data_IF_152788034211
#
_entry.id   IF_152788034211
#
_cell.length_a   1.000
_cell.length_b   1.000
_cell.length_c   1.000
_cell.angle_alpha   90.00
_cell.angle_beta   90.00
_cell.angle_gamma   90.00
#
_symmetry.space_group_name_H-M   'P 1'
#
loop_
_entity.id
_entity.type
_entity.pdbx_description
1 polymer ?
#
# COMPACT_ATOMS: atom_id res chain seq x y z
N UNK A 1 10.40 -2.79 0.44
CA UNK A 1 11.19 -3.70 -0.71
C UNK A 1 12.56 -4.23 -0.08
N UNK A 2 12.89 -5.29 -0.95
CA UNK A 2 14.20 -5.51 -0.32
C UNK A 2 15.67 -4.40 -1.29
N UNK A 3 16.40 -4.23 -0.49
CA UNK A 3 17.19 -3.02 -0.88
C UNK A 3 16.41 -1.58 -1.39
N UNK A 4 16.02 -1.34 -0.73
CA UNK A 4 15.31 0.18 -0.70
C UNK A 4 15.46 0.82 0.91
N UNK A 5 15.53 2.54 0.89
CA UNK A 5 15.91 2.96 2.16
C UNK A 5 14.85 4.27 1.74
N UNK A 6 14.11 4.39 2.59
CA UNK A 6 12.94 5.93 2.89
C UNK A 6 13.96 6.83 3.95
N UNK A 7 13.22 8.00 4.42
CA UNK A 7 13.96 8.85 5.40
C UNK A 7 13.88 8.50 6.56
N UNK A 8 12.59 8.10 6.82
CA UNK A 8 12.56 7.47 8.21
C UNK A 8 13.80 6.01 8.98
N UNK A 9 14.51 5.93 7.75
CA UNK A 9 15.62 4.83 7.68
C UNK A 9 14.74 3.19 7.88
N UNK A 10 13.12 2.97 7.09
CA UNK A 10 13.12 1.86 6.91
C UNK A 10 13.08 1.63 5.34
N UNK A 11 12.72 0.24 4.83
CA UNK A 11 12.31 -0.15 3.60
C UNK A 11 11.28 0.49 3.12
N UNK A 12 10.94 0.78 2.12
CA UNK A 12 9.87 1.07 1.49
C UNK A 12 8.91 0.28 1.47
N UNK A 13 7.45 0.83 2.03
CA UNK A 13 6.05 0.24 2.25
C UNK A 13 5.85 -0.27 0.73
N UNK A 14 5.00 -1.42 1.16
CA UNK A 14 3.95 -1.87 -0.27
C UNK A 14 2.51 -2.18 0.29
N UNK A 15 1.54 -1.84 -0.08
CA UNK A 15 0.00 -2.79 -0.27
C UNK A 15 0.22 -3.70 -1.94
N UNK A 16 -0.03 -5.14 -1.35
CA UNK A 16 -0.40 -5.98 -2.62
C UNK A 16 -1.56 -6.53 -2.38
N UNK A 17 -2.28 -6.39 -3.76
CA UNK A 17 -3.81 -6.55 -4.19
C UNK A 17 -3.83 -7.98 -4.80
N UNK A 18 -3.71 -8.94 -4.38
CA UNK A 18 -3.66 -10.17 -4.71
C UNK A 18 -5.43 -11.36 -4.38
N UNK A 19 -5.72 -12.36 -5.16
CA UNK A 19 -6.58 -13.47 -4.55
C UNK A 19 -6.32 -13.98 -3.55
N UNK A 20 -5.24 -14.17 -3.27
CA UNK A 20 -4.72 -14.83 -1.73
C UNK A 20 -4.32 -14.66 -0.91
N UNK A 21 -4.33 -15.18 0.28
CA UNK A 21 -3.26 -14.28 1.75
C UNK A 21 -1.95 -14.62 1.12
N UNK A 22 -0.95 -14.13 1.99
CA UNK A 22 0.58 -15.01 1.78
C UNK A 22 1.20 -15.00 3.17
N UNK A 23 2.02 -15.36 3.45
CA UNK A 23 2.68 -16.09 4.98
C UNK A 23 3.65 -15.01 4.61
N UNK A 24 3.75 -14.67 6.04
CA UNK A 24 4.32 -13.37 6.79
C UNK A 24 6.14 -14.29 6.30
N UNK A 25 7.00 -13.20 6.00
CA UNK A 25 8.47 -14.03 5.83
C UNK A 25 8.89 -14.44 4.30
N UNK A 26 7.66 -14.61 3.35
CA UNK A 26 7.71 -14.75 1.74
C UNK A 26 8.18 -13.32 1.43
N UNK A 27 8.44 -14.12 0.03
CA UNK A 27 8.72 -13.10 -1.01
C UNK A 27 8.05 -13.19 -2.22
N UNK A 28 7.58 -12.15 -3.04
CA UNK A 28 6.52 -12.59 -4.46
C UNK A 28 7.04 -11.27 -5.73
N UNK A 29 6.62 -11.15 -6.38
CA UNK A 29 6.75 -10.55 -7.62
C UNK A 29 5.35 -9.66 -7.47
N UNK A 30 5.86 -8.49 -7.51
CA UNK A 30 4.50 -7.31 -7.64
C UNK A 30 4.83 -6.02 -8.26
N UNK A 31 4.21 -5.93 -9.19
CA UNK A 31 4.01 -4.56 -10.27
C UNK A 31 3.07 -3.19 -9.50
N UNK A 32 4.30 -2.34 -9.24
CA UNK A 32 3.42 -1.18 -8.77
C UNK A 32 2.65 -0.52 -9.98
N UNK A 33 1.66 0.08 -9.19
CA UNK A 33 0.32 0.72 -9.95
C UNK A 33 -0.06 1.52 -9.61
N UNK A 34 0.78 2.18 -8.12
CA UNK A 34 -0.15 3.74 -7.42
C UNK A 34 0.97 4.22 -6.55
N UNK A 35 0.93 5.18 -6.21
CA UNK A 35 1.22 5.59 -4.58
C UNK A 35 0.11 6.40 -4.02
N UNK A 36 0.35 5.95 -2.78
CA UNK A 36 -1.20 6.62 -1.85
C UNK A 36 0.04 7.58 -0.92
N UNK A 37 0.37 8.86 -0.75
CA UNK A 37 0.80 9.82 -0.28
C UNK A 37 0.28 9.91 1.43
N UNK A 38 0.87 9.94 2.24
CA UNK A 38 0.30 9.83 3.63
C UNK A 38 1.30 10.67 4.72
N UNK A 39 0.99 11.35 5.32
CA UNK A 39 1.36 11.48 6.74
C UNK A 39 1.20 10.90 7.83
N UNK A 40 1.76 10.35 8.68
CA UNK A 40 1.98 10.11 9.87
C UNK A 40 2.35 10.90 10.69
N UNK A 41 1.29 11.47 11.68
CA UNK A 41 2.31 12.40 12.83
C UNK A 41 3.31 13.27 12.50
N UNK A 42 2.90 13.80 10.92
CA UNK A 42 3.87 14.95 10.73
C UNK A 42 4.46 14.72 10.00
N UNK A 43 5.32 12.96 9.97
CA UNK A 43 6.07 12.42 9.22
C UNK A 43 5.34 12.00 7.75
N UNK A 44 6.45 12.12 6.41
CA UNK A 44 5.79 11.50 5.24
C UNK A 44 5.87 10.11 5.23
N UNK A 45 5.20 9.07 4.93
CA UNK A 45 5.01 7.98 5.53
C UNK A 45 4.34 7.31 3.68
N UNK A 46 4.90 7.65 2.46
CA UNK A 46 4.27 7.57 1.48
C UNK A 46 4.56 5.23 1.01
N UNK A 47 3.07 5.08 0.42
CA UNK A 47 3.19 3.54 0.36
C UNK A 47 2.71 3.11 -1.38
N UNK A 48 3.36 2.42 -1.54
CA UNK A 48 3.40 2.16 -3.01
C UNK A 48 1.86 0.95 -2.96
N UNK A 49 1.05 1.53 -4.08
CA UNK A 49 -0.11 0.28 -3.96
C UNK A 49 0.35 -0.47 -5.33
N UNK A 50 0.45 -1.64 -5.44
CA UNK A 50 0.75 -2.83 -6.23
C UNK A 50 0.21 -4.00 -6.82
N UNK A 51 -0.20 -4.59 -7.51
CA UNK A 51 -0.50 -6.09 -7.90
C UNK A 51 0.55 -7.21 -7.75
N UNK A 52 0.04 -8.15 -7.24
CA UNK A 52 1.07 -9.35 -7.44
C UNK A 52 1.04 -9.64 -9.16
N UNK A 53 2.31 -9.68 -9.82
CA UNK A 53 2.47 -9.93 -10.58
C UNK A 53 2.55 -11.38 -11.84
N UNK A 54 2.35 -12.13 -10.56
CA UNK A 54 2.04 -13.99 -10.98
C UNK A 54 0.62 -14.14 -10.84
N UNK A 55 -0.50 -13.52 -10.02
CA UNK A 55 -1.63 -13.92 -10.00
C UNK A 55 -2.57 -13.28 -11.09
N UNK A 56 -3.06 -14.65 -11.42
CA UNK A 56 -3.93 -14.74 -12.85
C UNK A 56 -5.07 -13.46 -13.20
N UNK A 57 -5.66 -12.95 -12.13
CA UNK A 57 -6.89 -12.01 -11.97
C UNK A 57 -5.82 -10.62 -11.72
N UNK A 58 -5.15 -10.38 -10.62
CA UNK A 58 -4.22 -9.45 -10.98
C UNK A 58 -3.34 -8.56 -11.78
N UNK A 59 -2.64 -9.88 -12.23
CA UNK A 59 -1.37 -9.27 -13.14
C UNK A 59 -1.68 -8.33 -14.21
N UNK A 60 -2.65 -8.51 -14.46
CA UNK A 60 -3.01 -7.24 -15.66
C UNK A 60 -3.51 -5.99 -15.49
N UNK A 61 -3.74 -5.43 -14.13
CA UNK A 61 -3.91 -4.12 -13.86
C UNK A 61 -2.23 -3.42 -14.11
N UNK A 62 -2.70 -1.58 -14.55
CA UNK A 62 -1.09 -1.53 -14.68
C UNK A 62 -1.54 0.38 -14.09
N UNK A 63 -2.67 0.95 -13.83
CA UNK A 63 -2.88 1.80 -13.26
C UNK A 63 -4.01 1.78 -12.14
N UNK A 64 -3.62 2.56 -10.59
CA UNK A 64 -4.59 2.16 -8.99
C UNK A 64 -5.60 2.82 -9.91
N UNK A 65 -6.65 3.66 -11.15
CA UNK A 65 -7.41 3.71 -11.61
C UNK A 65 -8.77 2.91 -12.23
N UNK A 66 -7.80 2.01 -12.86
CA UNK A 66 -8.57 0.94 -13.05
C UNK A 66 -8.94 -0.10 -11.73
N UNK A 67 -8.60 0.21 -10.81
CA UNK A 67 -9.48 -1.07 -9.63
C UNK A 67 -10.92 -0.18 -9.78
N UNK A 68 -11.64 -1.09 -8.77
CA UNK A 68 -13.15 -0.59 -8.52
C UNK A 68 -12.74 0.70 -7.48
N UNK A 69 -13.22 1.86 -7.64
CA UNK A 69 -13.70 3.09 -6.44
C UNK A 69 -13.63 2.07 -5.07
N UNK A 70 -14.33 1.64 -4.80
CA UNK A 70 -14.37 1.56 -3.51
C UNK A 70 -13.38 0.85 -2.72
N UNK A 71 -12.73 0.00 -3.29
CA UNK A 71 -11.44 -0.64 -2.87
C UNK A 71 -10.42 0.71 -2.59
N UNK A 72 -10.60 1.44 -3.76
CA UNK A 72 -9.09 2.58 -3.11
C UNK A 72 -10.01 3.49 -1.62
N UNK A 73 -11.10 3.71 -1.54
CA UNK A 73 -12.00 4.27 -0.36
C UNK A 73 -11.77 3.42 0.69
N UNK A 74 -11.96 1.83 0.76
CA UNK A 74 -11.36 1.21 2.09
C UNK A 74 -10.12 1.40 2.01
N UNK A 75 -8.83 1.26 1.31
CA UNK A 75 -8.18 1.40 1.42
C UNK A 75 -7.04 2.70 1.99
N UNK A 76 -8.09 3.53 1.82
CA UNK A 76 -7.52 4.72 2.33
C UNK A 76 -8.31 4.88 4.04
N UNK A 77 -9.25 4.56 3.80
CA UNK A 77 -9.98 4.82 5.08
C UNK A 77 -9.11 3.71 6.48
N UNK A 78 -8.83 2.48 5.84
CA UNK A 78 -7.62 1.53 6.79
C UNK A 78 -6.69 2.43 7.29
N UNK A 79 -5.91 3.46 6.55
CA UNK A 79 -4.94 3.64 7.01
C UNK A 79 -5.39 5.10 7.87
N UNK A 80 -6.73 5.80 7.53
CA UNK A 80 -6.58 6.48 8.32
C UNK A 80 -7.20 6.58 9.53
N UNK A 81 -7.44 5.30 10.11
CA UNK A 81 -8.20 4.43 11.25
C UNK A 81 -7.94 3.64 12.05
N UNK A 82 -6.40 2.90 11.52
CA UNK A 82 -6.09 1.91 12.01
C UNK A 82 -5.40 2.01 13.60
N UNK A 83 -4.74 3.45 13.56
CA UNK A 83 -4.32 3.85 14.39
C UNK A 83 -4.38 4.94 15.60
N UNK A 84 -5.91 5.40 15.14
CA UNK A 84 -6.73 6.16 16.07
C UNK A 84 -6.91 5.61 17.33
N UNK A 85 -7.17 4.58 18.01
CA UNK A 85 -6.85 4.22 19.33
C UNK A 85 -6.03 4.31 19.81
N UNK A 86 -4.72 4.54 19.35
CA UNK A 86 -3.11 4.61 19.82
C UNK A 86 -3.02 6.37 19.26
N UNK A 87 -4.09 6.93 19.63
CA UNK A 87 -4.35 8.81 19.31
C UNK A 87 -3.24 9.30 18.57
N UNK A 88 -2.51 8.72 17.38
CA UNK A 88 -1.76 8.91 16.45
C UNK A 88 -2.82 9.25 15.30
N UNK A 89 -2.55 10.55 14.70
CA UNK A 89 -2.87 10.88 13.44
C UNK A 89 -2.14 10.69 12.34
N UNK A 90 -3.05 10.60 10.94
CA UNK A 90 -2.75 9.71 9.85
C UNK A 90 -3.71 10.20 8.74
N UNK A 91 -3.02 11.09 8.28
CA UNK A 91 -3.50 11.90 7.07
C UNK A 91 -3.32 11.13 5.55
N UNK A 92 -4.08 10.82 4.54
CA UNK A 92 -3.93 10.09 3.26
C UNK A 92 -4.88 10.70 2.23
N UNK A 93 -3.35 11.62 1.21
CA UNK A 93 -3.88 12.36 0.12
C UNK A 93 -4.92 11.66 -0.89
N UNK A 94 -5.22 13.00 -1.51
CA UNK A 94 -5.76 12.08 -3.16
C UNK A 94 -4.81 11.88 -4.13
#
# INVERSE_FOLDING_TARGET
IPRTLCEDNDPLDVLIIMQEPVLPGCFLRAKAIGLMPMIDQGEKDDKIIAVCADDPEYRHYNDIKELPPHRLAEIRRFFEDYKKNENKEVAVND
#
